data_IF_932119033511
#
_entry.id   IF_932119033511
#
_cell.length_a   1.000
_cell.length_b   1.000
_cell.length_c   1.000
_cell.angle_alpha   90.00
_cell.angle_beta   90.00
_cell.angle_gamma   90.00
#
_symmetry.space_group_name_H-M   'P 1'
#
loop_
_entity.id
_entity.type
_entity.pdbx_description
1 polymer ?
#
# COMPACT_ATOMS: atom_id res chain seq x y z
N UNK A 1 -5.74 9.50 7.44
CA UNK A 1 -5.86 8.41 6.35
C UNK A 1 -4.82 7.95 5.49
N UNK A 2 -4.31 7.01 4.75
CA UNK A 2 -3.03 7.56 4.00
C UNK A 2 -3.82 7.16 2.40
N UNK A 3 -3.04 7.72 1.40
CA UNK A 3 -3.70 7.55 0.23
C UNK A 3 -3.53 6.42 -0.30
N UNK A 4 -2.40 5.21 0.37
CA UNK A 4 -2.91 4.48 -0.17
C UNK A 4 -4.07 3.15 0.76
N UNK A 5 -4.97 3.76 1.33
CA UNK A 5 -6.53 2.99 2.00
C UNK A 5 -7.25 3.70 1.17
N UNK A 6 -7.43 5.11 0.61
CA UNK A 6 -7.91 5.64 -0.01
C UNK A 6 -8.54 5.18 -1.66
N UNK A 7 -7.19 4.83 -1.99
CA UNK A 7 -7.31 4.31 -3.40
C UNK A 7 -7.51 2.99 -3.22
N UNK A 8 -7.11 2.06 -2.10
CA UNK A 8 -7.59 0.57 -2.36
C UNK A 8 -9.38 0.65 -1.75
N UNK A 9 -9.81 1.56 -1.05
CA UNK A 9 -11.19 1.81 -1.25
C UNK A 9 -12.06 2.20 -2.31
N UNK A 10 -11.00 3.10 -2.68
CA UNK A 10 -11.78 3.45 -4.12
C UNK A 10 -12.18 2.58 -5.23
N UNK A 11 -11.06 2.11 -5.06
CA UNK A 11 -11.25 0.40 -5.94
C UNK A 11 -12.02 -0.60 -5.63
N UNK A 12 -12.46 -0.82 -3.94
CA UNK A 12 -13.22 -1.37 -3.86
C UNK A 12 -12.52 -2.77 -3.57
N UNK A 13 -11.26 -2.86 -3.01
CA UNK A 13 -10.44 -3.83 -2.36
C UNK A 13 -10.64 -3.99 -0.91
N UNK A 14 -10.68 -5.09 -0.28
CA UNK A 14 -10.38 -5.36 0.71
C UNK A 14 -8.97 -5.46 1.06
N UNK A 15 -8.40 -5.12 2.35
CA UNK A 15 -6.73 -5.34 2.85
C UNK A 15 -6.69 -6.87 2.56
N UNK A 16 -7.65 -7.78 2.51
CA UNK A 16 -6.99 -9.49 2.11
C UNK A 16 -7.21 -9.66 0.43
N UNK A 17 -7.90 -9.10 0.28
CA UNK A 17 -7.54 -9.00 -1.73
C UNK A 17 -6.58 -8.78 -1.67
N UNK A 18 -5.83 -7.02 -1.56
CA UNK A 18 -4.68 -6.78 -1.81
C UNK A 18 -3.33 -7.64 -0.88
N UNK A 19 -3.75 -7.82 0.13
CA UNK A 19 -2.74 -8.73 0.48
C UNK A 19 -2.81 -10.24 -0.19
N UNK A 20 -3.31 -10.97 -0.81
CA UNK A 20 -3.46 -12.12 -1.97
C UNK A 20 -2.61 -11.92 -3.13
N UNK A 21 -3.07 -10.24 -3.52
CA UNK A 21 -2.71 -10.37 -4.93
C UNK A 21 -1.77 -9.24 -5.12
N UNK A 22 -0.71 -8.76 -3.82
CA UNK A 22 0.47 -8.16 -4.03
C UNK A 22 1.39 -9.13 -2.76
N UNK A 23 0.82 -10.64 -2.23
CA UNK A 23 1.54 -11.28 -1.69
C UNK A 23 2.06 -10.59 -0.67
N UNK A 24 1.66 -9.98 0.56
CA UNK A 24 1.68 -9.79 1.49
C UNK A 24 1.05 -9.84 2.64
N UNK A 25 1.64 -9.57 3.45
CA UNK A 25 0.55 -10.34 5.02
C UNK A 25 0.13 -8.77 5.28
N UNK A 26 -1.30 -9.69 5.32
CA UNK A 26 -2.45 -8.22 5.43
C UNK A 26 -2.50 -7.71 7.38
N UNK A 27 -1.47 -8.51 7.97
CA UNK A 27 -1.28 -7.53 9.06
C UNK A 27 0.11 -6.42 9.19
N UNK A 28 0.74 -6.45 8.17
CA UNK A 28 1.75 -5.95 7.12
C UNK A 28 0.62 -4.77 6.79
N UNK A 29 -0.30 -4.78 6.08
CA UNK A 29 -0.86 -4.03 5.38
C UNK A 29 -1.52 -3.12 6.40
N UNK A 30 -1.68 -3.74 7.33
CA UNK A 30 -3.12 -2.77 8.13
C UNK A 30 -1.50 -1.25 8.91
N UNK A 31 -0.61 -2.10 8.98
CA UNK A 31 0.66 -1.36 9.86
C UNK A 31 1.01 -0.70 8.74
N UNK A 32 1.10 -0.55 7.48
CA UNK A 32 1.66 0.34 6.19
C UNK A 32 0.40 1.30 5.71
N UNK A 33 -0.99 0.37 6.07
CA UNK A 33 -1.90 2.12 6.05
C UNK A 33 -1.71 3.12 6.81
N UNK A 34 -1.22 2.79 8.76
CA UNK A 34 -1.81 3.51 9.80
C UNK A 34 -0.47 4.18 10.11
N UNK A 35 0.47 3.71 8.79
CA UNK A 35 1.61 4.88 9.25
C UNK A 35 2.72 4.33 10.55
N UNK A 36 2.36 2.96 10.74
CA UNK A 36 3.70 2.24 11.72
C UNK A 36 4.48 1.50 11.34
N UNK A 37 4.38 1.25 9.62
CA UNK A 37 5.64 0.54 9.34
C UNK A 37 5.43 1.19 8.14
N UNK A 38 7.00 0.91 7.01
CA UNK A 38 7.02 1.26 6.20
C UNK A 38 7.36 0.18 4.98
N UNK A 39 8.05 -0.17 3.66
CA UNK A 39 7.90 -1.40 2.91
C UNK A 39 9.33 -1.04 2.46
N UNK A 40 9.89 -2.31 1.75
CA UNK A 40 10.96 -2.34 1.35
C UNK A 40 10.42 -2.15 -0.03
N UNK A 41 11.41 -2.01 -1.16
CA UNK A 41 11.18 -1.46 -2.98
C UNK A 41 9.93 -2.49 -3.40
N UNK A 42 10.88 -3.50 -3.13
CA UNK A 42 9.81 -4.78 -4.38
C UNK A 42 8.47 -4.86 -3.32
N UNK A 43 8.35 -4.79 -2.19
CA UNK A 43 6.96 -5.16 -1.90
C UNK A 43 6.11 -3.81 -2.01
N UNK A 44 6.30 -2.36 -2.37
CA UNK A 44 5.95 -1.12 -1.75
C UNK A 44 5.87 -1.09 -3.82
N UNK A 45 6.88 -1.85 -4.88
CA UNK A 45 5.97 -2.18 -6.27
C UNK A 45 5.08 -3.02 -6.00
N UNK A 46 4.64 -4.04 -5.40
CA UNK A 46 4.14 -4.95 -5.81
C UNK A 46 2.48 -4.83 -5.50
N UNK A 47 2.45 -3.42 -4.64
CA UNK A 47 1.24 -3.21 -4.05
C UNK A 47 1.06 -2.08 -5.35
N UNK A 48 1.65 -1.28 -5.45
CA UNK A 48 2.00 -0.16 -6.41
C UNK A 48 0.96 -1.04 -8.06
N UNK A 49 1.95 -2.04 -8.69
CA UNK A 49 1.69 -2.59 -9.36
C UNK A 49 0.30 -3.59 -9.53
N UNK A 50 -0.45 -3.85 -8.28
CA UNK A 50 -1.83 -4.83 -7.86
C UNK A 50 -2.60 -3.24 -8.51
N UNK A 51 -2.45 -2.49 -7.34
CA UNK A 51 -3.55 -1.44 -7.80
C UNK A 51 -3.67 -0.38 -8.90
N UNK A 52 -2.80 -0.52 -9.57
CA UNK A 52 -2.53 -0.28 -11.19
C UNK A 52 -2.51 1.40 -11.19
N UNK A 53 -1.37 1.93 -10.10
CA UNK A 53 -1.12 2.99 -10.14
C UNK A 53 0.47 3.38 -10.21
N UNK A 54 1.11 4.34 -10.52
CA UNK A 54 2.84 4.77 -9.80
C UNK A 54 3.27 4.83 -8.19
N UNK A 55 4.09 4.16 -8.07
CA UNK A 55 4.65 3.97 -6.93
C UNK A 55 4.67 5.35 -5.78
N UNK A 56 4.97 6.13 -6.82
CA UNK A 56 4.74 7.44 -6.19
C UNK A 56 3.88 8.51 -5.40
N UNK A 57 3.01 7.65 -6.32
CA UNK A 57 1.63 8.21 -5.55
C UNK A 57 1.06 7.62 -4.41
N UNK A 58 1.62 6.53 -3.88
CA UNK A 58 1.31 6.09 -2.48
C UNK A 58 2.39 6.03 -1.77
N UNK A 59 3.76 6.18 -1.81
CA UNK A 59 4.66 6.37 -1.43
C UNK A 59 5.72 7.01 -1.21
N UNK A 60 6.13 7.46 0.01
CA UNK A 60 7.86 8.50 -0.01
C UNK A 60 8.98 7.51 -0.49
N UNK A 61 9.94 8.24 -1.73
CA UNK A 61 11.11 7.45 -1.80
C UNK A 61 11.51 7.01 -1.15
N UNK A 62 12.06 7.59 -0.30
CA UNK A 62 13.42 7.72 0.15
C UNK A 62 13.14 5.86 1.66
N UNK A 63 11.92 5.67 2.38
CA UNK A 63 11.56 4.80 2.80
C UNK A 63 10.30 4.75 2.44
N UNK A 64 9.91 3.68 1.86
CA UNK A 64 8.11 3.48 1.35
C UNK A 64 7.07 3.62 2.52
N UNK A 65 6.87 4.79 3.05
CA UNK A 65 5.57 4.73 3.90
C UNK A 65 4.17 5.35 3.48
N UNK A 66 3.47 4.67 3.45
CA UNK A 66 2.47 5.13 2.64
C UNK A 66 1.91 6.80 3.17
N UNK A 67 1.28 7.40 1.92
CA UNK A 67 1.16 8.56 2.15
C UNK A 67 0.23 9.73 2.44
N UNK A 68 0.09 10.26 3.69
CA UNK A 68 -1.14 11.40 4.15
C UNK A 68 -1.88 12.04 3.09
N UNK A 69 -2.86 11.81 3.26
CA UNK A 69 -3.69 12.85 2.37
C UNK A 69 -3.30 14.13 2.83
#
# INVERSE_FOLDING_TARGET
MTVLREIRESKGYTINEVSKGSKIPSSTLYDVESCRKGLITSRANSIANFLGVPIENLFFATYYRANLE
#
